data_IF_457209536047
#
_entry.id   IF_457209536047
#
_cell.length_a   1.000
_cell.length_b   1.000
_cell.length_c   1.000
_cell.angle_alpha   90.00
_cell.angle_beta   90.00
_cell.angle_gamma   90.00
#
_symmetry.space_group_name_H-M   'P 1'
#
loop_
_entity.id
_entity.type
_entity.pdbx_description
1 polymer ?
#
# COMPACT_ATOMS: atom_id res chain seq x y z
N UNK A 1 5.69 2.12 -14.95
CA UNK A 1 4.98 0.94 -15.09
C UNK A 1 5.85 0.12 -15.00
N UNK A 2 5.44 -0.80 -14.22
CA UNK A 2 6.81 -2.12 -14.18
C UNK A 2 6.91 -2.83 -12.38
N UNK A 3 5.84 -2.09 -11.57
CA UNK A 3 5.95 -2.55 -10.37
C UNK A 3 4.42 -3.71 -10.54
N UNK A 4 4.34 -5.12 -10.18
CA UNK A 4 3.79 -5.95 -9.86
C UNK A 4 3.15 -6.28 -8.40
N UNK A 5 2.32 -7.34 -8.01
CA UNK A 5 1.81 -7.46 -6.79
C UNK A 5 3.05 -8.17 -5.95
N UNK A 6 3.60 -9.55 -6.81
CA UNK A 6 4.93 -10.33 -6.47
C UNK A 6 6.16 -9.26 -5.24
N UNK A 7 6.17 -8.02 -6.27
CA UNK A 7 7.32 -6.81 -5.33
C UNK A 7 6.39 -6.23 -4.34
N UNK A 8 4.91 -6.24 -4.18
CA UNK A 8 4.32 -5.45 -2.87
C UNK A 8 4.17 -6.71 -1.59
N UNK A 9 4.05 -7.79 -2.01
CA UNK A 9 3.88 -9.19 -1.15
C UNK A 9 4.98 -9.27 -0.42
N UNK A 10 6.88 -9.27 -1.08
CA UNK A 10 8.00 -9.16 -0.83
C UNK A 10 7.62 -8.27 0.49
N UNK A 11 7.12 -6.64 -0.07
CA UNK A 11 7.68 -5.90 1.09
C UNK A 11 6.83 -6.04 2.38
N UNK A 12 5.39 -6.53 2.14
CA UNK A 12 4.50 -7.10 3.13
C UNK A 12 4.98 -8.40 4.28
N UNK A 13 5.67 -9.30 3.60
CA UNK A 13 5.90 -10.77 4.23
C UNK A 13 7.33 -10.11 4.67
N UNK A 14 8.15 -9.01 4.51
CA UNK A 14 9.33 -8.82 5.19
C UNK A 14 9.22 -7.41 6.15
N UNK A 15 7.59 -7.15 6.67
CA UNK A 15 7.45 -6.41 7.56
C UNK A 15 7.86 -4.73 7.43
N UNK A 16 8.48 -4.26 5.47
CA UNK A 16 8.75 -3.50 5.11
C UNK A 16 7.60 -2.22 4.75
N UNK A 17 6.33 -2.93 5.51
CA UNK A 17 5.33 -1.47 5.13
C UNK A 17 5.70 -0.06 5.63
N UNK A 18 5.41 0.91 5.58
CA UNK A 18 5.44 1.61 6.40
C UNK A 18 4.37 2.27 7.07
N UNK A 19 3.02 2.09 6.43
CA UNK A 19 2.13 2.52 7.30
C UNK A 19 0.77 1.41 6.89
N UNK A 20 -0.45 1.81 7.62
CA UNK A 20 -1.60 0.81 7.37
C UNK A 20 -2.48 2.19 7.14
N UNK A 21 -3.28 2.90 6.57
CA UNK A 21 -4.21 3.94 6.60
C UNK A 21 -5.32 3.18 6.47
N UNK A 22 -6.59 4.05 6.98
CA UNK A 22 -8.04 3.67 6.74
C UNK A 22 -8.08 4.38 4.75
N UNK A 23 -9.48 3.80 4.37
CA UNK A 23 -9.82 4.21 3.28
C UNK A 23 -10.47 5.06 3.11
N UNK A 24 -10.58 6.03 2.71
CA UNK A 24 -11.41 7.52 3.32
C UNK A 24 -12.67 7.39 2.32
N UNK A 25 -13.26 6.29 1.51
CA UNK A 25 -14.15 6.03 0.96
C UNK A 25 -15.05 5.32 2.06
N UNK A 26 -16.29 5.60 1.72
CA UNK A 26 -17.84 5.28 2.63
C UNK A 26 -17.55 3.78 2.02
N UNK A 27 -17.51 3.69 0.78
CA UNK A 27 -17.88 2.81 0.09
C UNK A 27 -17.25 1.30 0.27
N UNK A 28 -16.14 1.72 0.89
CA UNK A 28 -15.45 0.29 0.83
C UNK A 28 -14.75 0.64 2.15
N UNK A 29 -16.21 0.54 3.64
CA UNK A 29 -15.33 0.55 4.76
C UNK A 29 -14.73 -0.83 5.58
N UNK A 30 -14.53 -1.67 4.82
CA UNK A 30 -13.75 -2.44 5.93
C UNK A 30 -12.49 -2.77 5.10
N UNK A 31 -12.31 -1.96 3.94
CA UNK A 31 -11.06 -1.67 3.23
C UNK A 31 -10.04 -0.87 3.96
N UNK A 32 -8.53 -1.48 4.09
CA UNK A 32 -7.44 -0.61 4.16
C UNK A 32 -6.63 -0.30 3.30
N UNK A 33 -5.68 0.58 3.50
CA UNK A 33 -4.69 0.83 2.18
C UNK A 33 -3.19 0.71 2.91
N UNK A 34 -2.17 -0.35 2.18
CA UNK A 34 -0.90 -0.29 2.73
C UNK A 34 -0.19 0.65 1.85
N UNK A 35 1.23 1.61 2.30
CA UNK A 35 1.47 2.30 2.15
C UNK A 35 3.20 1.85 1.94
N UNK A 36 3.70 1.94 0.53
CA UNK A 36 4.59 0.80 0.40
C UNK A 36 5.72 1.50 -0.34
N UNK A 37 6.94 1.79 -0.28
CA UNK A 37 8.11 2.26 -0.63
C UNK A 37 9.02 1.01 -1.78
N UNK A 38 8.51 1.56 -2.72
CA UNK A 38 9.51 0.62 -4.06
C UNK A 38 10.17 1.98 -4.90
N UNK A 39 11.93 1.20 -5.21
CA UNK A 39 12.37 2.47 -6.11
C UNK A 39 11.95 4.14 -5.79
N UNK A 40 12.29 4.13 -4.40
CA UNK A 40 12.10 5.64 -4.23
C UNK A 40 10.85 6.46 -4.16
N UNK A 41 10.08 5.61 -4.31
CA UNK A 41 8.64 5.93 -5.01
C UNK A 41 7.35 5.38 -4.37
N UNK A 42 6.54 6.33 -3.81
CA UNK A 42 5.19 5.82 -2.80
C UNK A 42 4.33 5.13 -3.49
N UNK A 43 3.73 3.81 -3.38
CA UNK A 43 2.80 3.34 -3.69
C UNK A 43 1.62 2.93 -2.65
N UNK A 44 0.06 3.53 -2.62
CA UNK A 44 -0.63 2.98 -2.03
C UNK A 44 -1.69 1.55 -2.65
N UNK A 45 -1.49 0.82 -1.64
CA UNK A 45 -2.10 -0.71 -1.91
C UNK A 45 -3.48 -0.92 -1.41
N UNK A 46 -4.62 -0.67 -1.63
CA UNK A 46 -6.01 -1.05 -1.50
C UNK A 46 -6.20 -2.61 -1.25
N UNK A 47 -6.36 -3.05 0.11
CA UNK A 47 -6.51 -4.32 0.90
C UNK A 47 -7.72 -4.57 1.60
N UNK A 48 -8.13 -5.74 1.77
CA UNK A 48 -9.05 -6.31 2.58
C UNK A 48 -8.83 -7.46 2.80
N UNK A 49 -8.79 -7.86 4.54
CA UNK A 49 -8.96 -9.21 4.95
C UNK A 49 -9.42 -9.96 5.21
N UNK A 50 -10.15 -11.16 4.22
CA UNK A 50 -11.39 -11.87 4.84
C UNK A 50 -10.48 -13.41 5.10
N UNK A 51 -11.17 -13.81 5.87
CA UNK A 51 -10.61 -15.54 6.33
C UNK A 51 -9.34 -15.71 6.55
N UNK A 52 -8.51 -14.66 6.88
CA UNK A 52 -7.39 -14.57 7.30
C UNK A 52 -6.19 -14.46 5.81
N UNK A 53 -6.90 -14.15 4.60
CA UNK A 53 -6.31 -14.05 3.67
C UNK A 53 -6.27 -12.45 3.16
N UNK A 54 -5.14 -12.30 2.46
CA UNK A 54 -5.14 -10.59 2.68
C UNK A 54 -5.73 -10.34 0.75
N UNK A 55 -6.87 -9.85 0.22
CA UNK A 55 -7.07 -9.33 -0.70
C UNK A 55 -6.47 -7.97 -1.71
N UNK A 56 -5.18 -7.89 -1.92
CA UNK A 56 -4.62 -7.25 -3.11
C UNK A 56 -5.68 -6.58 -3.50
N UNK A 57 -5.75 -5.47 -4.14
CA UNK A 57 -6.22 -4.58 -5.07
C UNK A 57 -6.20 -3.97 -6.75
N UNK A 58 -5.80 -2.68 -5.81
CA UNK A 58 -4.52 -1.74 -6.81
C UNK A 58 -3.44 -1.39 -7.16
N UNK A 59 -2.45 -1.51 -7.58
CA UNK A 59 -1.20 -0.86 -6.98
C UNK A 59 -0.96 0.73 -7.74
N UNK A 60 -1.46 1.88 -6.78
CA UNK A 60 -1.77 2.89 -6.97
C UNK A 60 0.00 3.88 -6.91
N UNK A 61 -0.03 4.22 -7.67
CA UNK A 61 1.96 5.30 -7.41
C UNK A 61 0.95 6.60 -7.00
N UNK A 62 1.43 7.28 -5.59
CA UNK A 62 1.29 8.01 -5.25
C UNK A 62 2.38 9.64 -4.70
N UNK A 63 2.77 10.78 -5.92
CA UNK A 63 3.38 11.71 -5.65
C UNK A 63 3.54 12.12 -4.78
N UNK A 64 1.78 12.40 -4.52
CA UNK A 64 1.89 13.18 -2.50
C UNK A 64 2.07 12.45 -1.32
N UNK A 65 2.13 10.82 -1.57
CA UNK A 65 2.63 10.57 -1.02
C UNK A 65 4.21 10.30 -0.83
N UNK A 66 4.80 10.28 -1.95
CA UNK A 66 6.25 10.21 -1.81
C UNK A 66 6.52 11.37 -1.14
N UNK A 67 6.53 12.25 -1.73
CA UNK A 67 6.23 13.59 -0.99
C UNK A 67 6.21 13.57 0.65
N UNK A 68 5.20 13.20 1.10
CA UNK A 68 4.33 12.82 2.51
C UNK A 68 5.92 11.74 3.46
N UNK A 69 5.62 10.86 2.78
CA UNK A 69 6.50 9.68 3.27
C UNK A 69 8.50 10.06 3.85
N UNK A 70 8.34 10.17 2.21
CA UNK A 70 10.45 10.90 2.32
C UNK A 70 10.93 12.00 2.46
N UNK A 71 9.53 13.48 3.12
CA UNK A 71 10.20 14.70 4.11
C UNK A 71 10.18 14.10 5.36
N UNK A 72 9.97 12.71 5.57
CA UNK A 72 10.01 12.06 7.44
C UNK A 72 10.99 11.37 7.39
N UNK A 73 11.93 11.23 6.94
CA UNK A 73 13.40 10.39 7.07
C UNK A 73 14.09 11.61 6.96
#
# INVERSE_FOLDING_TARGET
RGIGFEEIVIKIINEEVLDIISNPSQNHPNQKVYVVEINNYIYYVPHVVDNGKVFLKTIIPSRKATRKYKKAL
#
